data_IF_863839173769
#
_entry.id   IF_863839173769
#
_cell.length_a   1.000
_cell.length_b   1.000
_cell.length_c   1.000
_cell.angle_alpha   90.00
_cell.angle_beta   90.00
_cell.angle_gamma   90.00
#
_symmetry.space_group_name_H-M   'P 1'
#
loop_
_entity.id
_entity.type
_entity.pdbx_description
1 polymer ?
#
# COMPACT_ATOMS: atom_id res chain seq x y z
N UNK A 1 6.03 17.82 -1.73
CA UNK A 1 6.45 17.03 -0.76
C UNK A 1 4.52 16.25 -0.82
N UNK A 2 3.31 17.22 -0.35
CA UNK A 2 1.96 16.27 -0.04
C UNK A 2 1.69 15.59 -1.66
N UNK A 3 2.01 16.17 -2.40
CA UNK A 3 1.90 15.56 -3.96
C UNK A 3 2.29 14.17 -4.10
N UNK A 4 3.62 13.51 -3.78
CA UNK A 4 4.26 12.76 -3.74
C UNK A 4 3.98 11.67 -2.75
N UNK A 5 3.26 12.32 -1.23
CA UNK A 5 3.13 11.16 -0.22
C UNK A 5 1.96 10.24 -0.60
N UNK A 6 1.07 11.58 -1.22
CA UNK A 6 -0.63 11.23 -2.05
C UNK A 6 -0.47 9.94 -3.30
N UNK A 7 0.76 10.21 -3.84
CA UNK A 7 0.97 9.53 -5.09
C UNK A 7 1.71 8.34 -4.55
N UNK A 8 2.18 8.02 -3.66
CA UNK A 8 3.16 6.91 -3.24
C UNK A 8 1.73 6.25 -2.52
N UNK A 9 0.10 6.66 -2.05
CA UNK A 9 -0.66 5.67 -1.47
C UNK A 9 -1.36 4.95 -2.50
N UNK A 10 -1.67 6.34 -3.43
CA UNK A 10 -2.10 5.69 -5.08
C UNK A 10 -1.62 4.34 -5.86
N UNK A 11 -0.25 4.40 -5.71
CA UNK A 11 0.63 3.12 -6.22
C UNK A 11 0.79 2.33 -5.31
N UNK A 12 0.50 2.22 -4.05
CA UNK A 12 0.19 1.09 -3.08
C UNK A 12 -1.49 0.34 -3.63
N UNK A 13 -1.82 1.25 -3.66
CA UNK A 13 -3.40 1.06 -3.89
C UNK A 13 -3.74 0.52 -5.37
N UNK A 14 -2.92 0.69 -6.10
CA UNK A 14 -2.76 0.29 -7.68
C UNK A 14 -2.29 -1.27 -7.91
N UNK A 15 -0.91 -1.15 -6.91
CA UNK A 15 -0.46 -2.69 -6.74
C UNK A 15 -1.17 -3.62 -6.40
N UNK A 16 -1.79 -3.23 -5.12
CA UNK A 16 -3.09 -4.46 -4.22
C UNK A 16 -3.95 -4.28 -5.46
N UNK A 17 -4.36 -3.95 -6.17
CA UNK A 17 -5.78 -4.43 -7.16
C UNK A 17 -4.85 -4.56 -8.03
N UNK A 18 -4.25 -4.63 -9.08
CA UNK A 18 -3.62 -5.36 -9.82
C UNK A 18 -3.29 -6.42 -9.39
N UNK A 19 -2.48 -6.83 -8.24
CA UNK A 19 -2.21 -8.08 -7.88
C UNK A 19 -3.79 -9.22 -7.70
N UNK A 20 -4.81 -8.40 -7.35
CA UNK A 20 -5.84 -9.12 -7.35
C UNK A 20 -6.60 -9.64 -8.58
N UNK A 21 -6.14 -9.11 -9.84
CA UNK A 21 -6.80 -9.45 -10.94
C UNK A 21 -5.60 -10.14 -11.91
N UNK A 22 -4.65 -10.29 -11.66
CA UNK A 22 -3.50 -10.68 -12.70
C UNK A 22 -2.76 -12.03 -11.80
N UNK A 23 -3.03 -12.39 -10.33
CA UNK A 23 -2.47 -13.54 -9.64
C UNK A 23 -3.57 -14.35 -9.28
N UNK A 24 -3.41 -15.78 -9.46
CA UNK A 24 -3.76 -16.57 -8.94
C UNK A 24 -3.57 -16.90 -7.61
N UNK A 25 -2.69 -16.96 -6.83
CA UNK A 25 -1.83 -16.85 -5.59
C UNK A 25 -1.43 -15.26 -4.80
N UNK A 26 -1.53 -15.22 -3.71
CA UNK A 26 -1.14 -13.85 -2.91
C UNK A 26 -2.37 -13.19 -2.09
N UNK A 27 -2.00 -12.49 -1.53
CA UNK A 27 -2.51 -11.72 -0.34
C UNK A 27 -4.05 -11.13 -0.40
N UNK A 28 -3.36 -10.43 -2.23
CA UNK A 28 -4.97 -10.33 -2.50
C UNK A 28 -5.96 -10.83 -2.94
N UNK A 29 -5.50 -12.31 -3.60
CA UNK A 29 -6.40 -13.40 -4.08
C UNK A 29 -6.98 -13.56 -2.69
N UNK A 30 -6.36 -13.81 -1.53
CA UNK A 30 -6.80 -14.47 -0.31
C UNK A 30 -8.12 -13.89 0.42
N UNK A 31 -7.74 -12.57 -0.09
CA UNK A 31 -9.12 -11.12 0.61
C UNK A 31 -10.16 -11.67 -0.23
N UNK A 32 -9.84 -11.31 -1.52
CA UNK A 32 -11.35 -11.36 -2.53
C UNK A 32 -11.94 -13.04 -2.25
N UNK A 33 -11.18 -14.47 -2.31
CA UNK A 33 -11.67 -15.48 -2.08
C UNK A 33 -12.53 -15.82 -0.57
N UNK A 34 -11.78 -15.04 0.76
CA UNK A 34 -12.28 -15.34 1.35
C UNK A 34 -13.42 -14.17 1.96
N UNK A 35 -13.92 -12.90 1.22
CA UNK A 35 -14.88 -12.42 1.09
C UNK A 35 -15.76 -13.32 0.33
N UNK A 36 -15.69 -14.43 -0.51
CA UNK A 36 -16.89 -15.02 -1.22
C UNK A 36 -17.10 -16.34 -0.29
N UNK A 37 -16.80 -16.72 0.39
CA UNK A 37 -17.02 -17.67 1.71
C UNK A 37 -17.44 -16.96 2.55
N UNK A 38 -18.02 -15.52 2.93
CA UNK A 38 -18.44 -14.81 3.97
C UNK A 38 -17.87 -14.65 5.11
N UNK A 39 -16.39 -15.32 5.49
CA UNK A 39 -15.81 -15.47 6.27
C UNK A 39 -15.13 -14.23 7.06
N UNK A 40 -15.82 -13.73 8.20
CA UNK A 40 -15.33 -12.12 8.62
C UNK A 40 -14.13 -12.43 9.14
N UNK A 41 -13.46 -13.37 9.44
CA UNK A 41 -11.68 -13.92 9.93
C UNK A 41 -11.19 -13.15 8.70
N UNK A 42 -11.54 -14.02 7.43
CA UNK A 42 -10.23 -13.81 6.01
C UNK A 42 -10.38 -12.21 5.48
N UNK A 43 -11.65 -11.55 6.03
CA UNK A 43 -11.59 -9.92 5.55
C UNK A 43 -10.65 -9.17 6.50
N UNK A 44 -10.87 -9.46 8.23
CA UNK A 44 -10.21 -8.85 8.60
C UNK A 44 -8.71 -9.03 8.99
N UNK A 45 -8.46 -10.32 8.39
CA UNK A 45 -7.09 -10.78 8.30
C UNK A 45 -6.52 -10.05 6.95
N UNK A 46 -7.33 -9.59 6.28
CA UNK A 46 -7.29 -8.76 5.16
C UNK A 46 -7.20 -7.36 5.32
N UNK A 47 -7.89 -6.82 5.77
CA UNK A 47 -7.55 -5.76 6.33
C UNK A 47 -6.10 -4.95 7.37
N UNK A 48 -6.22 -5.87 8.24
CA UNK A 48 -4.73 -5.94 9.16
C UNK A 48 -3.18 -5.93 8.06
N UNK A 49 -3.57 -6.91 6.77
CA UNK A 49 -2.18 -6.93 5.78
C UNK A 49 -1.98 -5.38 5.05
N UNK A 50 -3.25 -5.45 4.90
CA UNK A 50 -3.25 -4.12 3.89
C UNK A 50 -2.75 -3.08 4.77
N UNK A 51 -3.49 -3.00 5.92
CA UNK A 51 -2.64 -1.76 7.46
C UNK A 51 -1.24 -1.93 7.69
N UNK A 52 -0.87 -3.22 7.72
CA UNK A 52 0.49 -3.35 7.70
C UNK A 52 1.41 -3.10 6.46
N UNK A 53 0.91 -3.66 5.22
CA UNK A 53 1.93 -3.08 4.24
C UNK A 53 1.25 -1.13 3.93
N UNK A 54 0.76 -0.85 3.88
CA UNK A 54 0.50 0.51 3.87
C UNK A 54 1.21 1.48 5.06
N UNK A 55 1.73 0.61 6.23
CA UNK A 55 2.53 0.78 6.95
C UNK A 55 3.93 1.02 7.35
N UNK A 56 4.25 -0.06 6.57
CA UNK A 56 5.61 -0.18 5.69
C UNK A 56 6.31 0.47 4.89
N UNK A 57 4.95 0.55 3.90
CA UNK A 57 5.30 1.64 3.02
C UNK A 57 5.75 2.86 3.02
N UNK A 58 4.68 3.75 4.26
CA UNK A 58 5.41 4.98 5.04
C UNK A 58 6.12 4.72 5.58
N UNK A 59 7.08 4.33 5.98
CA UNK A 59 8.02 3.71 6.96
C UNK A 59 9.35 3.29 5.83
N UNK A 60 9.34 3.01 4.75
CA UNK A 60 9.99 3.17 3.78
C UNK A 60 10.31 4.60 3.10
N UNK A 61 9.52 5.41 3.01
CA UNK A 61 9.14 6.52 2.64
C UNK A 61 10.06 7.14 3.26
N UNK A 62 9.69 7.25 4.61
CA UNK A 62 10.53 7.89 5.63
C UNK A 62 12.03 8.00 5.29
N UNK A 63 12.49 6.60 4.84
CA UNK A 63 13.93 5.98 5.21
C UNK A 63 14.31 6.65 3.69
N UNK A 64 13.61 6.88 2.49
CA UNK A 64 14.18 7.06 1.36
C UNK A 64 14.19 8.51 1.70
N UNK A 65 13.08 9.62 1.93
CA UNK A 65 13.36 10.92 2.65
C UNK A 65 14.81 11.35 3.14
N UNK A 66 14.70 10.39 4.50
CA UNK A 66 16.46 10.74 4.82
C UNK A 66 17.74 10.70 4.18
N UNK A 67 17.19 9.05 3.24
CA UNK A 67 18.50 9.07 2.01
C UNK A 67 18.91 10.55 1.40
N UNK A 68 17.95 10.89 0.60
CA UNK A 68 17.86 12.17 -0.18
C UNK A 68 17.28 13.11 0.27
N UNK A 69 18.13 14.05 1.21
CA UNK A 69 17.87 15.22 1.79
C UNK A 69 17.84 16.41 0.87
N UNK A 70 18.15 15.96 -0.74
CA UNK A 70 17.97 17.62 -1.48
C UNK A 70 16.91 17.54 -2.55
N UNK A 71 15.38 17.24 -2.19
CA UNK A 71 14.25 17.48 -2.54
C UNK A 71 13.54 18.89 -1.64
N UNK A 72 14.46 19.58 -0.60
CA UNK A 72 14.39 20.40 -0.34
C UNK A 72 13.91 21.58 -0.73
N UNK A 73 14.09 22.26 -2.09
CA UNK A 73 14.34 23.75 -2.68
C UNK A 73 13.04 24.01 -3.72
N UNK A 74 12.53 23.24 -3.78
CA UNK A 74 11.32 23.13 -4.85
C UNK A 74 9.81 23.92 -4.33
N UNK A 75 9.29 23.64 -3.13
CA UNK A 75 8.41 23.94 -2.63
C UNK A 75 8.45 25.30 -1.87
N UNK A 76 9.27 26.11 -2.19
CA UNK A 76 9.09 27.84 -1.20
C UNK A 76 9.11 28.61 -2.87
N UNK A 77 8.18 28.44 -3.47
CA UNK A 77 7.80 29.42 -4.81
C UNK A 77 6.64 29.53 -5.03
#
# INVERSE_FOLDING_TARGET
MQGLRLNVGFAVVGAIVGEFISSSSGIGHMIVRGSATFSLSTVFAGLVVVVLMVSVLSLAMRFVERILPGANHIERK
#
